data_IF_785113778284
#
_entry.id   IF_785113778284
#
_cell.length_a   1.000
_cell.length_b   1.000
_cell.length_c   1.000
_cell.angle_alpha   90.00
_cell.angle_beta   90.00
_cell.angle_gamma   90.00
#
_symmetry.space_group_name_H-M   'P 1'
#
loop_
_entity.id
_entity.type
_entity.pdbx_description
1 polymer ?
#
# COMPACT_ATOMS: atom_id res chain seq x y z
N UNK A 1 7.83 10.22 28.25
CA UNK A 1 9.28 9.57 27.31
C UNK A 1 9.94 11.19 26.82
N UNK A 2 9.48 11.92 26.32
CA UNK A 2 10.12 13.25 25.59
C UNK A 2 10.37 13.88 26.80
N UNK A 3 9.60 14.44 28.17
CA UNK A 3 9.84 14.93 29.32
C UNK A 3 11.07 14.26 29.91
N UNK A 4 11.25 13.31 29.99
CA UNK A 4 12.37 12.28 30.91
C UNK A 4 13.85 12.31 29.96
N UNK A 5 13.46 12.65 28.57
CA UNK A 5 14.60 12.47 27.95
C UNK A 5 15.27 13.99 28.11
N UNK A 6 14.41 15.41 27.78
CA UNK A 6 14.96 16.46 28.38
C UNK A 6 15.40 16.63 29.49
N UNK A 7 14.43 16.21 30.50
CA UNK A 7 15.06 16.35 31.80
C UNK A 7 16.54 15.51 31.73
N UNK A 8 16.80 15.19 31.43
CA UNK A 8 18.23 13.91 30.99
C UNK A 8 19.32 14.55 30.22
N UNK A 9 18.94 15.68 29.76
CA UNK A 9 19.63 16.86 29.02
C UNK A 9 19.86 16.43 27.31
N UNK A 10 18.91 15.81 26.96
CA UNK A 10 18.69 15.31 25.73
C UNK A 10 18.59 16.74 24.75
N UNK A 11 18.61 17.47 23.77
CA UNK A 11 18.33 18.05 22.91
C UNK A 11 16.82 17.38 22.25
N UNK A 12 16.26 19.20 22.92
CA UNK A 12 14.43 19.43 22.13
C UNK A 12 14.74 18.63 21.15
N UNK A 13 15.78 19.45 20.10
CA UNK A 13 14.94 19.99 18.80
C UNK A 13 15.62 18.26 17.88
N UNK A 14 16.61 17.80 18.12
CA UNK A 14 17.13 16.46 18.00
C UNK A 14 16.15 14.88 18.49
N UNK A 15 15.22 15.49 19.73
CA UNK A 15 14.12 14.28 19.73
C UNK A 15 13.02 14.84 18.82
N UNK A 16 13.03 15.68 18.29
CA UNK A 16 11.20 15.88 17.20
C UNK A 16 11.26 15.16 16.28
N UNK A 17 12.20 14.60 15.75
CA UNK A 17 12.13 14.02 14.17
C UNK A 17 11.96 12.47 14.61
N UNK A 18 12.73 11.59 15.67
CA UNK A 18 12.43 10.14 15.97
C UNK A 18 10.97 10.26 16.89
N UNK A 19 10.60 11.15 17.79
CA UNK A 19 8.98 10.87 17.82
C UNK A 19 8.08 10.96 17.17
N UNK A 20 8.32 12.15 16.08
CA UNK A 20 7.51 12.43 15.10
C UNK A 20 7.15 11.08 13.89
N UNK A 21 8.12 11.23 13.65
CA UNK A 21 8.21 9.16 12.87
C UNK A 21 7.69 8.08 14.08
N UNK A 22 7.66 8.04 15.69
CA UNK A 22 6.68 6.88 16.03
C UNK A 22 5.41 7.61 16.80
N UNK A 23 4.60 8.90 16.35
CA UNK A 23 3.93 9.49 16.93
C UNK A 23 2.82 9.03 16.98
N UNK A 24 1.94 8.75 18.36
CA UNK A 24 0.54 7.94 18.19
C UNK A 24 -0.30 8.97 17.34
N UNK A 25 -0.17 10.09 17.48
CA UNK A 25 -0.99 11.34 16.66
C UNK A 25 -0.80 11.06 15.65
N UNK A 26 -0.11 10.94 14.59
CA UNK A 26 0.11 10.44 13.31
C UNK A 26 -0.96 9.60 13.03
N UNK A 27 -1.82 9.02 13.63
CA UNK A 27 -2.98 8.06 13.03
C UNK A 27 -4.08 8.89 13.68
N UNK A 28 -3.82 9.69 14.76
CA UNK A 28 -4.89 10.42 14.94
C UNK A 28 -5.61 12.09 14.59
N UNK A 29 -4.93 12.08 13.49
CA UNK A 29 -5.12 13.85 12.92
C UNK A 29 -6.52 13.13 12.45
N UNK A 30 -7.57 14.40 12.54
CA UNK A 30 -8.66 14.23 11.99
C UNK A 30 -8.75 13.79 10.38
N UNK A 31 -10.22 12.84 10.37
CA UNK A 31 -10.23 12.27 9.19
C UNK A 31 -10.34 13.33 8.15
N UNK A 32 -9.99 13.29 6.55
CA UNK A 32 -10.13 13.99 5.67
C UNK A 32 -11.14 13.52 4.52
N UNK A 33 -12.30 14.56 5.11
CA UNK A 33 -13.36 14.21 3.95
C UNK A 33 -13.68 14.94 2.42
N UNK A 34 -12.75 16.31 2.84
CA UNK A 34 -12.64 17.07 1.63
C UNK A 34 -11.74 17.89 1.40
N UNK A 35 -11.29 18.93 0.80
CA UNK A 35 -10.63 20.08 0.29
C UNK A 35 -10.40 20.97 1.58
N UNK A 36 -11.90 21.13 2.58
CA UNK A 36 -11.60 22.35 2.71
C UNK A 36 -10.92 22.61 4.16
N UNK A 37 -10.39 23.62 4.68
CA UNK A 37 -9.43 23.74 5.52
C UNK A 37 -9.40 22.85 6.94
N UNK A 38 -10.99 22.10 6.93
CA UNK A 38 -10.81 21.60 8.30
C UNK A 38 -10.95 19.99 7.73
N UNK A 39 -10.76 19.93 6.24
CA UNK A 39 -11.27 18.73 5.26
C UNK A 39 -12.47 18.24 5.62
N UNK A 40 -13.62 19.27 6.08
CA UNK A 40 -14.64 18.63 6.46
C UNK A 40 -15.00 18.02 7.75
N UNK A 41 -14.13 17.73 8.52
CA UNK A 41 -13.88 16.94 9.57
C UNK A 41 -15.17 17.85 10.84
N UNK A 42 -14.72 19.03 11.02
CA UNK A 42 -15.80 19.95 11.50
C UNK A 42 -15.57 21.47 11.51
N UNK A 43 -16.82 21.96 11.60
CA UNK A 43 -16.84 23.69 11.55
C UNK A 43 -16.53 24.36 12.57
N UNK A 44 -15.94 23.81 13.68
CA UNK A 44 -15.43 24.54 14.62
C UNK A 44 -13.42 24.29 14.70
N UNK A 45 -12.81 24.29 15.41
CA UNK A 45 -11.44 24.20 15.65
C UNK A 45 -11.36 23.13 16.08
N UNK A 46 -10.51 21.75 15.54
CA UNK A 46 -10.46 20.48 15.41
C UNK A 46 -9.55 20.22 16.83
N UNK A 47 -9.40 19.33 17.77
CA UNK A 47 -8.72 19.10 18.42
C UNK A 47 -7.45 18.38 18.85
N UNK A 48 -6.58 18.48 16.96
CA UNK A 48 -5.47 18.10 16.32
C UNK A 48 -5.46 18.85 14.93
N UNK A 49 -4.68 19.25 14.52
CA UNK A 49 -4.24 19.78 13.23
C UNK A 49 -4.65 19.04 11.87
N UNK A 50 -5.34 19.63 11.21
CA UNK A 50 -5.93 18.92 10.16
C UNK A 50 -4.71 18.67 9.21
N UNK A 51 -3.92 17.13 8.68
CA UNK A 51 -2.70 17.25 7.47
C UNK A 51 -3.05 18.57 6.55
N UNK A 52 -2.05 19.21 6.55
CA UNK A 52 -2.32 20.04 5.14
C UNK A 52 -2.27 19.74 3.70
N UNK A 53 -1.82 18.07 3.89
CA UNK A 53 -2.13 17.34 2.42
C UNK A 53 -3.47 17.06 2.28
N UNK A 54 -4.67 17.68 2.71
CA UNK A 54 -6.22 17.44 2.62
C UNK A 54 -6.63 18.15 1.64
N UNK A 55 -5.83 18.69 1.10
CA UNK A 55 -5.80 19.78 -0.48
C UNK A 55 -5.96 18.44 -1.00
N UNK A 56 -5.50 17.28 -1.50
CA UNK A 56 -4.48 16.74 -2.26
C UNK A 56 -5.25 15.12 -1.59
N UNK A 57 -5.53 14.69 -0.60
CA UNK A 57 -5.90 13.85 0.25
C UNK A 57 -6.69 13.97 0.80
N UNK A 58 -8.39 12.90 -0.09
CA UNK A 58 -9.38 13.29 1.08
C UNK A 58 -10.44 12.55 0.38
N UNK A 59 -11.46 11.89 0.93
CA UNK A 59 -12.41 11.08 1.16
C UNK A 59 -13.33 11.66 -0.75
N UNK A 60 -13.63 12.45 -0.80
CA UNK A 60 -14.43 13.15 -1.85
C UNK A 60 -13.52 13.06 -3.32
N UNK A 61 -12.10 13.11 -3.38
CA UNK A 61 -11.37 13.11 -4.21
C UNK A 61 -11.69 11.39 -4.86
N UNK A 62 -11.20 10.50 -3.62
CA UNK A 62 -11.03 9.18 -3.95
C UNK A 62 -11.84 8.69 -4.38
N UNK A 63 -13.49 9.01 -3.57
CA UNK A 63 -14.51 8.47 -4.13
C UNK A 63 -14.85 8.96 -5.87
N UNK A 64 -13.99 10.16 -6.40
CA UNK A 64 -14.62 10.67 -7.52
C UNK A 64 -13.54 9.87 -8.92
N UNK A 65 -11.95 9.77 -8.33
CA UNK A 65 -11.02 9.02 -9.49
C UNK A 65 -11.33 7.15 -8.91
N UNK A 66 -11.79 6.19 -9.96
CA UNK A 66 -11.85 5.33 -10.04
C UNK A 66 -10.46 4.63 -9.96
N UNK A 67 -9.14 5.34 -9.90
CA UNK A 67 -8.17 4.23 -9.81
C UNK A 67 -7.70 4.85 -8.45
N UNK A 68 -8.00 5.11 -7.69
CA UNK A 68 -7.95 5.96 -6.28
C UNK A 68 -7.59 4.58 -5.86
N UNK A 69 -6.74 4.77 -4.57
CA UNK A 69 -6.78 3.88 -3.07
C UNK A 69 -8.22 3.35 -2.55
N UNK A 70 -9.42 4.07 -2.61
CA UNK A 70 -10.42 3.48 -2.18
C UNK A 70 -10.86 2.95 -2.88
N UNK A 71 -11.02 3.00 -4.34
CA UNK A 71 -11.87 2.06 -5.58
C UNK A 71 -10.77 0.55 -5.43
N UNK A 72 -9.66 0.63 -5.30
CA UNK A 72 -8.69 -0.61 -5.29
C UNK A 72 -9.23 -1.24 -3.65
N UNK A 73 -9.02 -0.66 -2.38
CA UNK A 73 -9.55 -1.11 -1.30
C UNK A 73 -11.11 -2.10 -1.55
N UNK A 74 -11.71 -1.35 -2.35
CA UNK A 74 -13.67 -1.54 -2.56
C UNK A 74 -13.22 -2.74 -3.45
N UNK A 75 -12.46 -2.99 -3.93
CA UNK A 75 -11.97 -4.53 -5.02
C UNK A 75 -11.79 -5.68 -4.00
N UNK A 76 -10.41 -4.97 -3.20
CA UNK A 76 -10.10 -6.20 -2.66
C UNK A 76 -11.18 -6.86 -1.47
N UNK A 77 -11.90 -6.18 -1.21
CA UNK A 77 -12.57 -6.08 0.33
C UNK A 77 -14.22 -7.34 -1.13
N UNK A 78 -14.51 -6.43 -2.27
CA UNK A 78 -15.05 -7.96 -2.73
C UNK A 78 -14.42 -8.86 -3.51
N UNK A 79 -13.45 -9.46 -3.56
CA UNK A 79 -12.68 -10.22 -3.83
C UNK A 79 -12.61 -11.30 -2.54
N UNK A 80 -12.22 -10.51 -1.31
CA UNK A 80 -12.15 -11.15 0.06
C UNK A 80 -13.68 -12.05 0.03
N UNK A 81 -14.61 -11.33 -0.37
CA UNK A 81 -16.29 -12.03 -0.07
C UNK A 81 -16.62 -12.76 -1.02
N UNK A 82 -16.07 -13.01 -2.55
CA UNK A 82 -16.65 -13.88 -3.98
C UNK A 82 -15.51 -14.49 -3.96
N UNK A 83 -14.39 -14.92 -3.72
CA UNK A 83 -13.18 -15.50 -3.91
C UNK A 83 -12.85 -16.52 -2.66
N UNK A 84 -13.55 -17.74 -2.48
CA UNK A 84 -13.11 -18.35 -1.42
C UNK A 84 -11.42 -19.04 -1.50
N UNK A 85 -10.98 -18.73 -2.49
CA UNK A 85 -9.59 -19.06 -2.57
C UNK A 85 -8.46 -17.91 -1.54
N UNK A 86 -8.94 -16.58 -1.79
CA UNK A 86 -8.33 -15.74 -0.91
C UNK A 86 -9.24 -15.70 0.90
N UNK A 87 -10.51 -16.47 1.12
CA UNK A 87 -11.09 -16.80 2.17
C UNK A 87 -10.26 -17.53 2.74
N UNK A 88 -9.88 -18.37 2.17
CA UNK A 88 -9.87 -20.18 2.99
C UNK A 88 -8.61 -20.54 2.55
N UNK A 89 -8.58 -20.00 0.83
CA UNK A 89 -6.78 -21.00 0.64
C UNK A 89 -5.78 -20.73 1.04
N UNK A 90 -5.06 -22.13 1.76
CA UNK A 90 -3.88 -22.33 2.33
C UNK A 90 -2.44 -21.43 1.43
N UNK A 91 -1.96 -21.21 2.22
CA UNK A 91 -1.00 -19.95 2.16
C UNK A 91 0.62 -20.52 2.21
N UNK A 92 1.09 -19.65 1.33
CA UNK A 92 2.74 -20.16 1.01
C UNK A 92 3.73 -19.12 0.22
N UNK A 93 4.67 -18.67 1.32
CA UNK A 93 5.55 -17.64 0.53
C UNK A 93 6.32 -18.23 -0.53
N UNK A 94 6.88 -17.41 -1.46
CA UNK A 94 8.07 -17.40 -2.31
C UNK A 94 8.87 -16.77 -2.23
N UNK A 95 9.97 -17.01 -2.76
CA UNK A 95 10.97 -16.46 -2.32
C UNK A 95 11.24 -15.54 -1.05
N UNK A 96 11.27 -16.13 0.27
CA UNK A 96 11.50 -15.74 1.29
C UNK A 96 12.50 -14.23 1.95
N UNK A 97 13.95 -14.95 1.28
CA UNK A 97 14.98 -14.69 0.94
C UNK A 97 15.30 -13.06 -0.14
N UNK A 98 14.30 -12.58 -0.79
CA UNK A 98 13.87 -11.56 -1.44
C UNK A 98 13.72 -10.60 -1.12
N UNK A 99 14.72 -9.71 -1.41
CA UNK A 99 14.71 -8.43 -0.85
C UNK A 99 13.86 -6.97 -1.50
N UNK A 100 13.01 -7.00 -2.16
CA UNK A 100 12.17 -6.18 -3.78
C UNK A 100 10.72 -7.16 -3.66
N UNK A 101 10.98 -8.45 -3.88
CA UNK A 101 9.41 -8.83 -4.24
C UNK A 101 9.12 -9.58 -2.69
N UNK A 102 7.30 -9.15 -2.34
CA UNK A 102 6.98 -10.10 -1.53
C UNK A 102 5.99 -11.15 -2.18
N UNK A 103 6.10 -12.47 -2.50
CA UNK A 103 5.38 -12.95 -3.37
C UNK A 103 4.90 -14.19 -2.48
N UNK A 104 3.76 -14.66 -2.59
CA UNK A 104 2.79 -16.06 -2.31
C UNK A 104 1.83 -16.40 -3.12
N UNK A 105 1.50 -17.53 -2.84
CA UNK A 105 0.45 -18.79 -3.33
C UNK A 105 -0.49 -18.46 -2.53
N UNK A 106 -1.98 -18.80 -2.79
CA UNK A 106 -3.13 -19.36 -1.97
C UNK A 106 -3.69 -20.53 -2.97
N UNK A 107 -4.08 -21.18 -2.12
CA UNK A 107 -4.39 -22.67 -3.34
C UNK A 107 -5.78 -23.09 -1.85
N UNK A 108 -6.47 -23.85 -2.73
CA UNK A 108 -7.55 -23.93 -2.35
C UNK A 108 -8.34 -25.08 -3.46
N UNK A 109 -8.32 -26.57 -3.21
CA UNK A 109 -8.06 -27.32 -3.84
C UNK A 109 -7.49 -27.21 -4.99
N UNK A 110 -8.41 -27.32 -6.50
CA UNK A 110 -7.51 -27.30 -7.74
C UNK A 110 -7.22 -25.85 -8.86
N UNK A 111 -7.57 -24.95 -7.20
CA UNK A 111 -7.58 -23.33 -7.51
C UNK A 111 -6.42 -22.79 -6.43
N UNK A 112 -5.75 -21.91 -7.45
CA UNK A 112 -4.77 -21.44 -7.43
C UNK A 112 -4.47 -20.07 -7.88
N UNK A 113 -4.21 -18.88 -6.64
CA UNK A 113 -3.79 -17.83 -6.49
C UNK A 113 -2.52 -16.85 -6.58
N UNK A 114 -1.35 -16.59 -7.59
CA UNK A 114 -0.26 -15.55 -6.96
C UNK A 114 -0.53 -13.93 -6.67
N UNK A 115 0.00 -13.62 -6.07
CA UNK A 115 -0.26 -12.81 -5.30
C UNK A 115 1.38 -12.05 -4.94
N UNK A 116 1.51 -10.94 -5.91
CA UNK A 116 2.94 -10.00 -6.01
C UNK A 116 2.98 -9.09 -5.60
N UNK A 117 3.59 -8.03 -4.90
CA UNK A 117 4.31 -7.26 -4.80
C UNK A 117 5.29 -6.46 -4.62
N UNK A 118 5.80 -5.47 -5.22
CA UNK A 118 7.29 -4.51 -5.39
C UNK A 118 7.24 -4.29 -4.24
N UNK A 119 7.86 -4.35 -2.99
CA UNK A 119 8.15 -3.24 -1.87
C UNK A 119 9.40 -2.26 -2.16
N UNK A 120 9.39 -2.00 -3.59
CA UNK A 120 10.67 -0.86 -3.64
C UNK A 120 10.17 0.40 -4.81
N UNK A 121 11.08 1.12 -4.36
CA UNK A 121 11.00 1.98 -5.73
C UNK A 121 11.68 1.58 -7.41
N UNK A 122 12.26 0.72 -7.54
CA UNK A 122 12.27 0.20 -8.78
C UNK A 122 11.77 -0.54 -9.11
N UNK A 123 11.70 -1.18 -11.00
CA UNK A 123 11.56 -2.05 -11.16
C UNK A 123 12.09 -3.38 -10.69
N UNK A 124 11.49 -4.76 -10.63
CA UNK A 124 11.89 -6.37 -10.39
C UNK A 124 11.36 -7.02 -12.04
N UNK A 125 11.86 -7.61 -12.12
CA UNK A 125 11.98 -9.24 -12.90
C UNK A 125 11.26 -10.01 -12.06
N UNK A 126 10.38 -11.12 -12.50
CA UNK A 126 10.17 -11.95 -11.90
C UNK A 126 10.51 -12.89 -11.76
N UNK A 127 11.80 -13.97 -11.28
CA UNK A 127 12.62 -15.10 -11.20
C UNK A 127 12.06 -16.55 -12.03
N UNK A 128 12.73 -17.18 -12.42
CA UNK A 128 12.48 -17.75 -13.67
C UNK A 128 11.31 -18.74 -13.25
N UNK A 129 11.88 -19.19 -12.59
CA UNK A 129 10.83 -20.54 -11.26
C UNK A 129 9.07 -20.02 -10.88
N UNK A 130 9.16 -18.69 -11.40
CA UNK A 130 8.03 -17.98 -11.36
C UNK A 130 6.15 -18.93 -11.96
N UNK A 131 5.71 -19.36 -11.13
CA UNK A 131 4.17 -19.78 -11.61
C UNK A 131 3.67 -19.24 -12.68
N UNK A 132 3.18 -20.04 -13.48
CA UNK A 132 2.50 -19.72 -14.75
C UNK A 132 1.07 -18.55 -14.36
N UNK A 133 1.01 -17.65 -14.49
CA UNK A 133 -0.09 -16.70 -14.10
C UNK A 133 -1.02 -16.76 -15.48
N UNK A 134 -2.02 -17.44 -15.26
CA UNK A 134 -3.18 -17.39 -15.91
C UNK A 134 -3.30 -15.84 -15.67
N UNK A 135 -3.34 -14.79 -16.82
CA UNK A 135 -4.01 -13.41 -16.58
C UNK A 135 -5.37 -13.33 -15.63
N UNK A 136 -5.14 -13.45 -14.80
CA UNK A 136 -6.22 -12.92 -13.54
C UNK A 136 -5.91 -11.30 -12.84
N UNK A 137 -6.33 -10.88 -13.91
CA UNK A 137 -5.71 -9.45 -13.90
C UNK A 137 -7.01 -8.24 -12.95
N UNK A 138 -6.99 -8.15 -10.88
CA UNK A 138 -6.93 -7.34 -10.38
C UNK A 138 -5.84 -6.28 -10.43
N UNK A 139 -5.86 -6.27 -11.29
CA UNK A 139 -4.89 -4.44 -11.59
C UNK A 139 -4.81 -3.39 -10.72
N UNK A 140 -3.37 -3.63 -10.36
CA UNK A 140 -3.08 -3.14 -9.14
C UNK A 140 -1.75 -1.63 -9.67
N UNK A 141 -2.61 -1.61 -10.83
CA UNK A 141 -1.80 -0.29 -11.70
C UNK A 141 -1.84 0.94 -11.15
N UNK A 142 -1.54 1.69 -10.07
CA UNK A 142 -1.89 3.55 -10.15
C UNK A 142 0.01 3.86 -11.26
N UNK A 143 -0.80 5.04 -11.78
CA UNK A 143 -0.14 5.17 -13.41
C UNK A 143 1.54 4.85 -13.94
N UNK A 144 1.83 4.91 -14.91
CA UNK A 144 2.77 3.67 -15.57
C UNK A 144 4.47 3.93 -15.28
N UNK A 145 4.92 2.85 -15.02
CA UNK A 145 6.33 2.75 -15.89
C UNK A 145 6.43 1.61 -15.27
N UNK A 146 6.16 0.51 -16.44
CA UNK A 146 7.23 -0.52 -16.13
C UNK A 146 6.52 -1.24 -17.75
N UNK A 147 7.03 -1.04 -19.56
CA UNK A 147 6.70 -2.15 -20.03
C UNK A 147 7.29 -3.81 -19.84
N UNK A 148 6.81 -4.48 -20.17
CA UNK A 148 7.78 -6.04 -20.05
C UNK A 148 9.25 -5.79 -20.82
N UNK A 149 10.30 -6.27 -21.16
CA UNK A 149 11.15 -6.37 -22.15
C UNK A 149 10.11 -7.45 -23.27
N UNK A 150 10.30 -7.06 -24.52
CA UNK A 150 9.64 -8.12 -25.56
C UNK A 150 10.62 -9.55 -25.41
N UNK A 151 10.04 -10.50 -25.66
CA UNK A 151 11.09 -11.59 -25.93
C UNK A 151 11.27 -11.48 -27.44
N UNK A 152 12.42 -11.37 -27.42
CA UNK A 152 13.25 -11.69 -28.72
C UNK A 152 14.01 -13.04 -28.36
N UNK A 153 12.80 -14.12 -29.34
CA UNK A 153 13.65 -15.60 -29.09
C UNK A 153 14.62 -15.37 -29.69
N UNK A 154 15.64 -16.76 -29.75
CA UNK A 154 17.05 -17.24 -30.00
C UNK A 154 17.12 -17.11 -31.68
N UNK A 155 17.57 -16.36 -32.23
CA UNK A 155 18.32 -16.48 -34.32
C UNK A 155 19.51 -16.63 -33.78
N UNK A 156 19.86 -18.07 -33.71
CA UNK A 156 21.00 -19.13 -34.43
C UNK A 156 20.69 -20.24 -35.43
N UNK A 157 21.24 -20.50 -36.77
CA UNK A 157 22.95 -20.08 -36.62
C UNK A 157 23.61 -18.97 -37.65
#
# INVERSE_FOLDING_TARGET
HYRRAVAGGADPAALLVPYAAKGRDNARTPVQWDSTPTAGFTTGTPWLAVNPNCATINAEDELADPDSVFHHYRRLIELRHTDEVVREGVTRILWPDDDQLFCLTRTLGERRLLVLANLSGRPAGLPGDAPDSHPCRTRADHPPGLSRPDTAGPSAP
#
